data_IF_896249404019
#
_entry.id   IF_896249404019
#
_cell.length_a   1.000
_cell.length_b   1.000
_cell.length_c   1.000
_cell.angle_alpha   90.00
_cell.angle_beta   90.00
_cell.angle_gamma   90.00
#
_symmetry.space_group_name_H-M   'P 1'
#
loop_
_entity.id
_entity.type
_entity.pdbx_description
1 polymer ?
#
# COMPACT_ATOMS: atom_id res chain seq x y z
N UNK A 1 -2.53 -17.65 -5.17
CA UNK A 1 -1.98 -16.71 -4.66
C UNK A 1 -1.94 -16.36 -3.74
N UNK A 2 -0.82 -17.24 -2.61
CA UNK A 2 -1.53 -17.02 -1.00
C UNK A 2 -1.21 -15.22 -0.81
N UNK A 3 -2.49 -14.62 -0.24
CA UNK A 3 -2.77 -13.37 0.15
C UNK A 3 -1.61 -13.20 1.53
N UNK A 4 -1.16 -11.84 1.44
CA UNK A 4 -0.57 -11.45 2.63
C UNK A 4 -1.45 -11.13 3.70
N UNK A 5 -1.35 -12.12 4.91
CA UNK A 5 -2.48 -11.39 6.26
C UNK A 5 -1.12 -10.72 6.84
N UNK A 6 -1.36 -9.60 7.12
CA UNK A 6 -0.84 -9.07 8.71
C UNK A 6 -1.47 -9.92 9.74
N UNK A 7 -0.34 -10.60 10.66
CA UNK A 7 -0.75 -11.07 12.38
C UNK A 7 -0.48 -9.98 12.86
N UNK A 8 -1.28 -10.21 14.12
CA UNK A 8 -1.03 -9.41 15.14
C UNK A 8 0.36 -9.42 15.62
N UNK A 9 0.46 -10.90 15.57
CA UNK A 9 1.98 -10.86 16.29
C UNK A 9 3.44 -10.04 15.50
N UNK A 10 2.96 -9.93 13.98
CA UNK A 10 3.92 -9.30 13.32
C UNK A 10 3.85 -7.61 13.17
N UNK A 11 3.10 -7.11 13.93
CA UNK A 11 2.60 -5.83 14.15
C UNK A 11 3.08 -5.60 15.50
N UNK A 12 3.02 -6.39 16.42
CA UNK A 12 3.65 -6.13 17.77
C UNK A 12 5.16 -6.46 17.58
N UNK A 13 5.68 -7.33 16.90
CA UNK A 13 7.06 -7.20 16.80
C UNK A 13 7.51 -5.84 15.81
N UNK A 14 6.62 -5.37 14.88
CA UNK A 14 7.33 -4.16 14.10
C UNK A 14 7.18 -2.73 15.14
N UNK A 15 6.31 -2.95 16.05
CA UNK A 15 6.18 -1.69 17.24
C UNK A 15 7.32 -1.88 17.77
N UNK A 16 7.12 -2.81 18.30
CA UNK A 16 8.20 -2.99 19.41
C UNK A 16 9.86 -2.61 18.99
N UNK A 17 10.31 -2.86 17.85
CA UNK A 17 11.25 -2.49 16.87
C UNK A 17 11.47 -0.66 16.98
N UNK A 18 10.53 -0.33 17.22
CA UNK A 18 10.41 1.38 16.94
C UNK A 18 9.60 2.26 15.25
N UNK A 19 9.39 0.83 14.83
CA UNK A 19 8.71 1.73 13.70
C UNK A 19 7.38 2.24 14.52
N UNK A 20 7.03 3.59 13.32
CA UNK A 20 5.77 3.65 13.37
C UNK A 20 4.64 3.32 12.79
N UNK A 21 3.45 3.86 13.76
CA UNK A 21 2.19 3.49 13.06
C UNK A 21 1.85 3.91 12.02
N UNK A 22 2.46 4.97 11.50
CA UNK A 22 2.28 6.05 10.44
C UNK A 22 2.62 4.98 8.78
N UNK A 23 3.89 4.88 9.40
CA UNK A 23 5.02 3.98 8.37
C UNK A 23 4.44 2.41 8.30
N UNK A 24 3.65 1.56 8.99
CA UNK A 24 3.11 0.48 8.80
C UNK A 24 2.06 0.38 8.02
N UNK A 25 1.05 2.22 8.35
CA UNK A 25 0.09 2.19 7.21
C UNK A 25 0.14 2.46 6.33
N UNK A 26 1.37 3.20 6.15
CA UNK A 26 1.99 3.98 4.15
C UNK A 26 2.09 2.34 3.86
N UNK A 27 2.55 1.22 4.13
CA UNK A 27 3.26 0.19 3.92
C UNK A 27 2.40 -0.80 3.30
N UNK A 28 0.92 -0.95 4.73
CA UNK A 28 0.19 -1.42 4.12
C UNK A 28 -1.01 -1.12 2.92
N UNK A 29 -0.93 0.31 2.81
CA UNK A 29 -1.74 0.98 1.70
C UNK A 29 -0.94 0.77 0.52
N UNK A 30 0.35 0.81 0.50
CA UNK A 30 0.96 0.46 -0.92
C UNK A 30 1.04 -0.71 -1.52
N UNK A 31 1.03 -1.91 -0.26
CA UNK A 31 0.57 -3.12 -1.17
C UNK A 31 -0.93 -3.30 -1.49
N UNK A 32 -2.01 -2.81 -0.70
CA UNK A 32 -3.05 -3.02 -1.70
C UNK A 32 -3.26 -2.38 -2.67
N UNK A 33 -2.86 -1.16 -2.87
CA UNK A 33 -2.48 -0.45 -4.28
C UNK A 33 -1.84 -1.27 -5.45
N UNK A 34 -0.22 -2.03 -5.16
CA UNK A 34 0.25 -2.36 -6.01
C UNK A 34 -0.97 -3.68 -6.27
N UNK A 35 -1.80 -4.50 -5.49
CA UNK A 35 -2.34 -5.51 -5.90
C UNK A 35 -4.18 -4.95 -6.95
N UNK A 36 -3.86 -3.97 -6.08
CA UNK A 36 -5.50 -3.26 -7.06
C UNK A 36 -4.85 -3.04 -8.69
N UNK A 37 -3.35 -2.93 -8.63
CA UNK A 37 -2.76 -2.58 -9.74
C UNK A 37 -2.96 -3.52 -10.86
N UNK A 38 -2.33 -4.87 -10.13
CA UNK A 38 -2.07 -6.14 -10.60
C UNK A 38 -3.04 -6.77 -11.54
N UNK A 39 -4.19 -6.91 -10.14
CA UNK A 39 -5.64 -6.76 -10.71
C UNK A 39 -6.04 -6.10 -11.61
N UNK A 40 -5.46 -4.89 -11.89
CA UNK A 40 -6.44 -3.76 -12.81
C UNK A 40 -5.76 -4.15 -14.33
N UNK A 41 -4.35 -4.89 -14.82
CA UNK A 41 -3.62 -4.98 -15.37
C UNK A 41 -2.76 -3.66 -15.31
N UNK A 42 -2.21 -2.95 -14.51
CA UNK A 42 -1.74 -1.77 -14.74
C UNK A 42 -2.78 0.04 -15.34
N UNK A 43 -3.92 -0.71 -15.06
CA UNK A 43 -4.29 0.36 -14.80
C UNK A 43 -4.85 1.52 -13.68
N UNK A 44 -4.52 2.75 -13.94
CA UNK A 44 -5.05 3.30 -12.47
C UNK A 44 -5.77 3.51 -12.62
N UNK A 45 -7.03 3.96 -13.50
CA UNK A 45 -8.32 4.61 -13.64
C UNK A 45 -8.87 3.12 -12.47
N UNK A 46 -8.92 1.87 -13.19
CA UNK A 46 -9.40 0.68 -12.85
C UNK A 46 -9.01 0.71 -10.80
N UNK A 47 -7.68 0.62 -11.28
CA UNK A 47 -7.27 0.55 -9.29
C UNK A 47 -7.90 1.52 -8.72
N UNK A 48 -7.84 2.59 -8.99
CA UNK A 48 -8.49 4.02 -7.79
C UNK A 48 -9.91 4.04 -7.76
N UNK A 49 -10.43 2.84 -8.89
CA UNK A 49 -12.32 3.12 -8.68
C UNK A 49 -11.91 1.42 -8.29
N UNK A 50 -11.38 0.13 -8.22
CA UNK A 50 -11.36 -0.53 -7.36
C UNK A 50 -11.37 -0.27 -5.85
N UNK A 51 -10.30 0.69 -5.66
CA UNK A 51 -9.99 1.24 -4.02
C UNK A 51 -11.16 2.04 -3.68
N UNK A 52 -11.90 2.77 -4.13
CA UNK A 52 -12.54 3.95 -4.23
C UNK A 52 -11.88 5.05 -4.26
N UNK A 53 -10.46 5.82 -4.32
CA UNK A 53 -9.68 6.08 -4.10
C UNK A 53 -10.07 7.69 -5.55
N UNK A 54 -10.07 8.49 -4.80
CA UNK A 54 -9.38 9.70 -5.32
C UNK A 54 -8.43 9.97 -6.42
N UNK A 55 -8.38 10.74 -7.63
CA UNK A 55 -6.95 10.62 -8.36
C UNK A 55 -5.56 11.56 -7.44
N UNK A 56 -5.96 12.00 -6.93
CA UNK A 56 -4.91 12.69 -6.39
C UNK A 56 -4.51 11.93 -4.77
N UNK A 57 -5.04 11.60 -4.24
CA UNK A 57 -4.78 10.84 -3.08
C UNK A 57 -4.06 9.55 -4.26
N UNK A 58 -4.28 8.85 -5.22
CA UNK A 58 -3.92 7.63 -5.92
C UNK A 58 -2.27 8.53 -6.50
N UNK A 59 -2.15 9.73 -6.87
CA UNK A 59 -1.13 9.85 -7.57
C UNK A 59 0.29 10.65 -6.59
N UNK A 60 -0.96 11.05 -5.03
CA UNK A 60 0.47 10.89 -4.07
C UNK A 60 1.28 9.49 -3.60
N UNK A 61 0.56 8.58 -3.93
CA UNK A 61 1.06 7.21 -3.19
C UNK A 61 1.73 6.95 -4.42
N UNK A 62 1.68 6.88 -6.04
CA UNK A 62 2.59 6.74 -6.76
C UNK A 62 3.88 7.35 -6.60
N UNK A 63 3.79 8.90 -5.91
CA UNK A 63 4.72 9.28 -5.88
C UNK A 63 5.85 9.32 -4.98
N UNK A 64 5.23 8.86 -4.01
CA UNK A 64 6.18 8.31 -2.40
C UNK A 64 7.16 6.81 -3.29
N UNK A 65 6.45 5.79 -3.81
CA UNK A 65 6.95 5.16 -4.57
C UNK A 65 8.22 5.10 -5.16
N UNK A 66 7.80 6.08 -5.80
CA UNK A 66 9.29 6.79 -7.07
C UNK A 66 10.25 7.23 -5.86
N UNK A 67 9.97 7.85 -5.16
CA UNK A 67 11.03 8.28 -4.70
C UNK A 67 11.89 7.33 -3.31
N UNK A 68 10.93 6.29 -3.06
CA UNK A 68 11.76 4.79 -2.37
C UNK A 68 12.18 3.83 -3.07
N UNK A 69 12.41 4.43 -4.97
CA UNK A 69 13.23 3.07 -5.27
C UNK A 69 14.15 3.84 -6.12
N UNK A 70 14.69 5.11 -5.76
CA UNK A 70 15.44 5.97 -6.25
C UNK A 70 16.93 6.02 -5.20
#
# INVERSE_FOLDING_TARGET
MKGVIISEEKLDKALETGTSYREILDHVFLVIIEKALIKSRGSKNKAAAMLKLNRGTMNKVLARRKKEAN
#
